data_IF_834632090047
#
_entry.id   IF_834632090047
#
_cell.length_a   1.000
_cell.length_b   1.000
_cell.length_c   1.000
_cell.angle_alpha   90.00
_cell.angle_beta   90.00
_cell.angle_gamma   90.00
#
_symmetry.space_group_name_H-M   'P 1'
#
loop_
_entity.id
_entity.type
_entity.pdbx_description
1 polymer ?
#
# COMPACT_ATOMS: atom_id res chain seq x y z
N UNK A 1 -33.60 3.97 9.92
CA UNK A 1 -32.25 4.47 11.21
C UNK A 1 -31.17 3.41 11.17
N UNK A 2 -30.32 3.67 10.17
CA UNK A 2 -28.93 2.47 10.08
C UNK A 2 -27.83 2.83 10.55
N UNK A 3 -27.64 2.09 11.58
CA UNK A 3 -26.55 2.83 12.58
C UNK A 3 -25.13 2.38 11.01
N UNK A 4 -24.22 3.48 10.90
CA UNK A 4 -22.74 3.38 10.44
C UNK A 4 -22.66 3.01 11.90
N UNK A 5 -21.87 1.59 12.32
CA UNK A 5 -20.80 1.32 12.87
C UNK A 5 -19.75 1.25 11.72
N UNK A 6 -19.10 1.95 12.71
CA UNK A 6 -17.91 2.85 12.02
C UNK A 6 -16.62 1.52 12.00
N UNK A 7 -16.12 1.58 10.12
CA UNK A 7 -15.26 0.11 10.46
C UNK A 7 -13.78 0.17 10.82
N UNK A 8 -13.50 1.69 11.89
CA UNK A 8 -12.99 1.70 13.10
C UNK A 8 -13.02 0.50 14.22
N UNK A 9 -14.50 0.11 14.16
CA UNK A 9 -14.62 -0.60 15.17
C UNK A 9 -14.95 -1.83 14.73
N UNK A 10 -14.54 -2.23 13.71
CA UNK A 10 -14.60 -3.84 12.94
C UNK A 10 -13.72 -4.43 13.31
N UNK A 11 -13.01 -5.63 13.50
CA UNK A 11 -11.57 -6.47 14.05
C UNK A 11 -11.21 -6.08 12.65
N UNK A 12 -11.47 -6.30 11.87
CA UNK A 12 -10.82 -6.01 9.99
C UNK A 12 -10.11 -4.63 10.05
N UNK A 13 -10.69 -3.52 10.41
CA UNK A 13 -10.24 -2.27 10.28
C UNK A 13 -9.20 -1.88 12.03
N UNK A 14 -9.04 -2.66 12.56
CA UNK A 14 -8.13 -2.62 14.06
C UNK A 14 -6.68 -3.48 13.19
N UNK A 15 -7.10 -4.55 12.81
CA UNK A 15 -6.17 -5.66 12.21
C UNK A 15 -5.28 -4.58 11.19
N UNK A 16 -5.86 -4.28 10.08
CA UNK A 16 -5.17 -3.71 9.50
C UNK A 16 -4.83 -2.06 9.83
N UNK A 17 -4.85 -1.20 10.51
CA UNK A 17 -4.23 -0.39 11.22
C UNK A 17 -2.55 -0.98 12.06
N UNK A 18 -3.36 -1.93 12.52
CA UNK A 18 -2.22 -2.55 13.46
C UNK A 18 -1.10 -3.12 12.58
N UNK A 19 -1.20 -3.99 11.16
CA UNK A 19 -0.22 -4.56 10.66
C UNK A 19 -0.05 -3.38 9.67
N UNK A 20 -0.48 -2.24 9.29
CA UNK A 20 0.09 -0.88 9.07
C UNK A 20 1.13 -0.38 9.73
N UNK A 21 1.18 -0.40 10.95
CA UNK A 21 1.64 0.68 11.81
C UNK A 21 3.16 -0.77 12.11
N UNK A 22 2.85 -2.12 11.75
CA UNK A 22 4.05 -3.11 12.22
C UNK A 22 5.16 -2.95 11.03
N UNK A 23 4.36 -2.72 9.43
CA UNK A 23 5.18 -2.97 8.90
C UNK A 23 5.74 -1.83 8.25
N UNK A 24 5.29 -0.73 8.52
CA UNK A 24 6.06 0.55 8.87
C UNK A 24 7.07 0.88 10.35
N UNK A 25 7.09 0.28 11.07
CA UNK A 25 8.03 -0.06 12.01
C UNK A 25 9.07 -1.07 11.69
N UNK A 26 9.04 -1.87 10.99
CA UNK A 26 9.87 -2.71 10.62
C UNK A 26 10.43 -1.94 9.38
N UNK A 27 10.01 -0.91 8.62
CA UNK A 27 11.02 -0.47 7.27
C UNK A 27 11.75 0.14 8.18
N UNK A 28 10.66 1.22 9.09
CA UNK A 28 12.38 2.24 9.90
C UNK A 28 12.90 1.83 10.59
N UNK A 29 12.94 0.45 11.11
CA UNK A 29 14.41 0.02 11.53
C UNK A 29 15.59 -0.60 10.73
N UNK A 30 15.44 -0.50 9.36
CA UNK A 30 16.32 -1.00 8.28
C UNK A 30 17.23 -0.39 8.36
N UNK A 31 17.05 1.29 8.79
CA UNK A 31 17.86 2.76 8.20
C UNK A 31 18.80 3.05 9.33
N UNK A 32 18.79 1.95 10.69
CA UNK A 32 19.48 2.70 12.14
C UNK A 32 20.65 1.49 12.07
N UNK A 33 21.48 0.73 11.24
CA UNK A 33 22.51 -0.25 11.72
C UNK A 33 23.72 0.49 11.22
N UNK A 34 24.35 1.88 12.15
CA UNK A 34 25.43 2.14 12.69
C UNK A 34 26.74 1.94 11.55
N UNK A 35 27.40 2.88 11.74
CA UNK A 35 29.51 3.12 11.24
C UNK A 35 29.05 4.17 12.11
N UNK A 36 30.12 3.94 13.53
CA UNK A 36 31.08 4.93 13.76
C UNK A 36 32.14 4.88 13.76
N UNK A 37 32.76 6.33 13.60
CA UNK A 37 34.08 7.02 13.67
C UNK A 37 34.99 6.67 12.35
N UNK A 38 35.07 7.99 11.60
CA UNK A 38 35.99 9.10 11.90
C UNK A 38 36.04 10.00 10.54
N UNK A 39 36.47 11.06 11.38
CA UNK A 39 36.87 12.24 10.37
C UNK A 39 36.01 13.65 9.78
N UNK A 40 36.10 14.87 9.82
CA UNK A 40 36.09 16.32 9.21
C UNK A 40 36.58 16.24 7.86
N UNK A 41 35.26 17.26 7.34
CA UNK A 41 35.10 18.20 6.73
C UNK A 41 34.24 18.53 5.28
N UNK A 42 33.94 19.31 5.79
CA UNK A 42 33.85 20.47 4.35
C UNK A 42 32.16 19.93 3.50
N UNK A 43 31.03 21.40 3.68
CA UNK A 43 30.29 22.13 2.60
C UNK A 43 28.92 21.22 2.89
N UNK A 44 27.96 22.20 3.47
CA UNK A 44 26.75 22.88 3.05
C UNK A 44 26.28 22.11 1.31
N UNK A 45 25.16 21.55 1.89
CA UNK A 45 24.25 21.08 1.05
C UNK A 45 22.80 20.57 2.13
N UNK A 46 22.83 21.41 2.43
CA UNK A 46 21.66 20.88 3.48
C UNK A 46 20.17 21.52 2.77
N UNK A 47 19.61 20.69 1.79
CA UNK A 47 18.09 20.75 1.40
C UNK A 47 17.82 19.90 1.30
N UNK A 48 16.57 19.65 2.24
CA UNK A 48 15.45 18.43 2.59
C UNK A 48 15.38 16.95 2.90
N UNK A 49 15.91 17.06 4.01
CA UNK A 49 15.94 15.72 4.60
C UNK A 49 14.72 16.00 6.06
N UNK A 50 13.98 16.68 5.71
CA UNK A 50 12.78 16.98 6.53
C UNK A 50 11.66 15.91 6.23
N UNK A 51 11.00 15.10 7.34
CA UNK A 51 10.22 14.02 7.10
C UNK A 51 9.85 13.38 6.47
N UNK A 52 10.35 12.47 6.10
CA UNK A 52 9.74 11.00 5.73
C UNK A 52 9.49 10.07 6.63
N UNK A 53 9.73 10.18 8.12
CA UNK A 53 9.48 9.45 9.06
C UNK A 53 7.92 9.66 9.52
N UNK A 54 7.39 10.95 9.19
CA UNK A 54 5.76 11.55 9.17
C UNK A 54 4.98 11.42 8.20
N UNK A 55 5.69 10.47 7.00
CA UNK A 55 4.16 9.90 6.13
C UNK A 55 3.95 8.70 6.50
N UNK A 56 2.15 8.80 6.76
CA UNK A 56 1.70 7.54 6.74
C UNK A 56 1.42 6.99 5.53
N UNK A 57 2.38 6.43 4.89
CA UNK A 57 2.37 5.79 3.33
C UNK A 57 3.38 4.71 3.06
N UNK A 58 2.51 3.53 2.27
CA UNK A 58 3.35 1.97 2.19
C UNK A 58 3.84 2.15 0.36
N UNK A 59 4.83 2.07 -0.02
CA UNK A 59 5.46 1.60 -1.05
C UNK A 59 4.93 -0.14 -1.27
N UNK A 60 5.05 -0.19 -2.65
CA UNK A 60 4.98 -1.56 -3.11
C UNK A 60 5.44 -2.66 -2.25
N UNK A 61 6.42 -2.50 -2.04
CA UNK A 61 7.56 -3.37 -1.32
C UNK A 61 6.86 -3.88 0.16
N UNK A 62 6.54 -3.29 0.65
CA UNK A 62 5.81 -2.36 2.28
C UNK A 62 4.39 -3.06 1.91
N UNK A 63 3.65 -3.28 1.01
CA UNK A 63 2.10 -3.63 0.65
C UNK A 63 2.38 -5.03 0.88
N UNK A 64 3.34 -5.42 0.09
CA UNK A 64 3.61 -7.00 -0.25
C UNK A 64 4.37 -7.78 0.98
N UNK A 65 4.49 -6.72 2.18
CA UNK A 65 4.36 -7.36 3.43
C UNK A 65 3.70 -7.33 4.60
N UNK A 66 2.28 -7.01 4.21
CA UNK A 66 1.05 -6.86 5.43
C UNK A 66 0.71 -8.50 5.09
N UNK A 67 0.27 -8.38 6.60
CA UNK A 67 -0.41 -9.84 6.65
C UNK A 67 -1.80 -9.85 6.04
N UNK A 68 -2.42 -11.03 5.38
CA UNK A 68 -3.77 -11.07 5.90
C UNK A 68 -4.73 -11.93 7.00
N UNK A 69 -5.58 -10.81 7.36
CA UNK A 69 -6.35 -11.93 8.18
C UNK A 69 -5.95 -13.96 7.57
N UNK A 70 -6.39 -14.34 8.88
CA UNK A 70 -6.38 -15.55 9.03
C UNK A 70 -7.58 -16.03 8.31
N UNK A 71 -8.53 -15.69 7.91
CA UNK A 71 -9.70 -16.16 7.13
C UNK A 71 -9.78 -15.26 6.16
N UNK A 72 -8.73 -15.06 5.39
CA UNK A 72 -9.15 -13.90 4.18
C UNK A 72 -8.27 -14.01 3.47
N UNK A 73 -7.70 -15.15 2.66
CA UNK A 73 -6.35 -14.51 1.25
C UNK A 73 -6.75 -13.74 0.52
N UNK A 74 -5.76 -12.97 0.40
CA UNK A 74 -6.13 -11.35 -0.30
C UNK A 74 -4.43 -11.62 -1.37
N UNK A 75 -4.64 -11.79 -2.36
CA UNK A 75 -3.11 -11.65 -3.69
C UNK A 75 -2.75 -9.98 -3.25
N UNK A 76 -1.94 -9.56 -2.30
CA UNK A 76 -1.44 -8.17 -2.64
C UNK A 76 -0.42 -7.98 -3.46
N UNK A 77 -0.48 -9.08 -4.69
CA UNK A 77 0.69 -8.81 -6.21
C UNK A 77 0.07 -8.93 -6.80
N UNK A 78 -1.15 -9.19 -6.92
CA UNK A 78 -2.53 -9.08 -8.19
C UNK A 78 -2.56 -7.78 -8.13
N UNK A 79 -2.29 -7.32 -9.82
CA UNK A 79 -1.90 -5.93 -10.18
C UNK A 79 -3.69 -4.93 -10.06
N UNK A 80 -4.56 -5.33 -10.33
CA UNK A 80 -5.94 -5.09 -10.10
C UNK A 80 -6.42 -4.79 -8.75
N UNK A 81 -6.08 -5.48 -7.77
CA UNK A 81 -5.91 -5.53 -6.31
C UNK A 81 -4.97 -3.96 -6.07
N UNK A 82 -3.78 -3.90 -6.28
CA UNK A 82 -2.93 -2.78 -6.04
C UNK A 82 -3.44 -1.58 -6.77
N UNK A 83 -4.04 -1.59 -8.14
CA UNK A 83 -4.85 -0.81 -8.48
C UNK A 83 -5.81 0.18 -7.35
N UNK A 84 -6.84 -1.14 -7.18
CA UNK A 84 -8.15 -0.82 -6.38
C UNK A 84 -7.85 -0.05 -5.07
N UNK A 85 -6.28 -0.66 -4.71
CA UNK A 85 -5.92 0.01 -3.31
C UNK A 85 -5.38 1.85 -3.15
N UNK A 86 -4.40 1.77 -4.40
CA UNK A 86 -4.06 2.99 -4.38
C UNK A 86 -4.90 4.09 -5.50
N UNK A 87 -6.27 4.42 -4.68
CA UNK A 87 -7.20 5.32 -5.32
C UNK A 87 -6.39 6.44 -5.75
N UNK A 88 -5.93 7.06 -5.00
CA UNK A 88 -4.93 8.23 -5.66
C UNK A 88 -4.18 8.11 -7.15
N UNK A 89 -3.68 7.22 -7.44
CA UNK A 89 -2.90 6.13 -8.53
C UNK A 89 -1.83 7.03 -8.60
N UNK A 90 -0.95 7.28 -7.24
CA UNK A 90 0.37 7.66 -7.02
C UNK A 90 1.09 6.98 -6.82
N UNK A 91 1.13 5.68 -6.76
CA UNK A 91 2.02 4.54 -7.00
C UNK A 91 2.24 4.14 -5.04
N UNK A 92 1.61 4.94 -4.11
CA UNK A 92 2.08 4.81 -2.95
C UNK A 92 0.52 4.37 -2.37
N UNK A 93 0.24 3.55 -1.17
CA UNK A 93 -1.05 3.49 -0.08
C UNK A 93 -0.69 4.14 0.90
N UNK A 94 -1.66 5.52 1.15
CA UNK A 94 -1.75 6.15 2.57
C UNK A 94 -2.73 5.30 3.54
N UNK A 95 -3.01 5.28 4.79
CA UNK A 95 -3.40 4.50 5.70
C UNK A 95 -5.40 4.71 5.02
N UNK A 96 -5.17 5.88 4.96
CA UNK A 96 -7.27 6.25 4.47
C UNK A 96 -7.27 5.02 3.41
N UNK A 97 -6.72 5.33 1.90
CA UNK A 97 -6.83 4.38 1.29
C UNK A 97 -6.57 2.55 1.57
N UNK A 98 -5.48 2.23 2.33
CA UNK A 98 -5.61 1.01 3.17
C UNK A 98 -6.92 0.35 3.71
N UNK A 99 -7.57 1.43 4.67
CA UNK A 99 -8.87 1.51 5.00
C UNK A 99 -10.02 0.87 4.65
N UNK A 100 -9.87 2.38 3.26
CA UNK A 100 -11.30 2.14 2.68
C UNK A 100 -11.34 0.56 1.50
N UNK A 101 -9.58 0.25 1.18
CA UNK A 101 -10.29 -1.05 0.55
C UNK A 101 -10.41 -2.36 1.34
N UNK A 102 -9.63 -2.04 3.05
CA UNK A 102 -10.74 -2.79 3.54
C UNK A 102 -11.85 -2.93 3.78
N UNK A 103 -12.60 -1.96 4.12
CA UNK A 103 -14.02 -1.52 3.80
C UNK A 103 -14.59 -2.44 2.79
N UNK A 104 -13.96 -1.85 1.77
CA UNK A 104 -14.31 -2.86 0.30
C UNK A 104 -14.38 -4.39 0.28
N UNK A 105 -13.38 -4.98 0.78
CA UNK A 105 -13.26 -6.27 1.18
C UNK A 105 -14.14 -6.45 2.25
N UNK A 106 -14.52 -6.00 3.17
CA UNK A 106 -15.78 -6.58 3.90
C UNK A 106 -16.80 -6.24 3.26
N UNK A 107 -16.99 -5.46 2.38
CA UNK A 107 -18.63 -5.09 1.74
C UNK A 107 -18.56 -6.27 1.14
N UNK A 108 -17.86 -7.06 0.43
CA UNK A 108 -17.67 -8.08 -0.51
C UNK A 108 -17.85 -9.56 0.50
N UNK A 109 -17.01 -9.52 1.51
CA UNK A 109 -17.13 -10.63 2.22
C UNK A 109 -18.27 -10.94 3.08
N UNK A 110 -19.05 -10.18 3.20
CA UNK A 110 -20.13 -10.23 3.88
C UNK A 110 -21.79 -10.69 2.86
N UNK A 111 -21.41 -10.22 1.63
CA UNK A 111 -22.14 -10.80 -0.14
C UNK A 111 -21.80 -12.45 -0.05
N UNK A 112 -20.85 -12.49 -0.66
CA UNK A 112 -20.03 -13.93 -1.35
C UNK A 112 -19.64 -14.95 0.26
N UNK A 113 -19.24 -14.80 1.13
CA UNK A 113 -18.68 -15.53 2.26
C UNK A 113 -17.42 -15.67 2.15
N UNK A 114 -16.71 -16.59 2.57
CA UNK A 114 -15.46 -17.20 2.67
C UNK A 114 -15.23 -17.90 1.83
N UNK A 115 -15.77 -18.91 1.21
CA UNK A 115 -15.24 -19.75 0.08
C UNK A 115 -14.94 -19.16 -1.27
N UNK A 116 -15.63 -18.44 -1.81
CA UNK A 116 -15.41 -17.97 -3.07
C UNK A 116 -14.47 -16.57 -2.77
N UNK A 117 -14.50 -15.86 -1.86
CA UNK A 117 -14.26 -14.70 -1.69
C UNK A 117 -13.15 -14.03 -2.44
N UNK A 118 -11.86 -14.85 -2.59
CA UNK A 118 -10.81 -14.05 -3.29
C UNK A 118 -11.12 -14.53 -4.72
N UNK A 119 -11.45 -15.11 -5.37
CA UNK A 119 -11.69 -15.20 -7.02
C UNK A 119 -12.82 -13.67 -7.10
N UNK A 120 -13.78 -13.91 -6.32
CA UNK A 120 -14.96 -12.57 -6.63
C UNK A 120 -14.10 -11.67 -6.40
N UNK A 121 -13.35 -11.02 -5.32
CA UNK A 121 -12.45 -9.69 -5.12
C UNK A 121 -11.63 -9.27 -6.03
N UNK A 122 -10.96 -10.42 -6.70
CA UNK A 122 -10.05 -10.52 -7.91
C UNK A 122 -10.79 -10.15 -9.45
N UNK A 123 -12.05 -10.58 -9.29
CA UNK A 123 -13.31 -10.19 -10.58
C UNK A 123 -13.19 -9.07 -10.21
N UNK A 124 -13.80 -8.53 -9.15
CA UNK A 124 -14.55 -7.11 -8.95
C UNK A 124 -13.42 -6.12 -9.20
N UNK A 125 -12.08 -6.34 -8.64
CA UNK A 125 -10.88 -5.38 -9.05
C UNK A 125 -10.25 -5.13 -10.27
N UNK A 126 -10.74 -6.85 -11.46
CA UNK A 126 -9.88 -6.70 -12.63
C UNK A 126 -11.57 -5.28 -13.29
N UNK A 127 -12.78 -5.92 -13.65
CA UNK A 127 -13.55 -5.11 -13.74
C UNK A 127 -13.66 -3.86 -13.59
N UNK A 128 -12.97 -3.19 -12.30
CA UNK A 128 -13.32 -2.41 -11.78
C UNK A 128 -12.13 -1.03 -12.18
N UNK A 129 -11.07 -1.66 -12.64
CA UNK A 129 -9.56 -1.84 -13.36
C UNK A 129 -9.63 -1.20 -14.70
N UNK A 130 -10.23 -2.53 -15.13
CA UNK A 130 -11.10 -2.53 -16.87
C UNK A 130 -11.90 -0.86 -16.75
N UNK A 131 -12.60 -0.91 -16.42
CA UNK A 131 -13.52 0.28 -16.44
C UNK A 131 -12.88 1.69 -16.22
N UNK A 132 -12.26 1.48 -15.13
CA UNK A 132 -11.24 3.30 -14.89
C UNK A 132 -10.27 3.16 -16.24
N UNK A 133 -9.62 1.91 -16.67
CA UNK A 133 -8.61 2.55 -17.62
C UNK A 133 -9.39 2.78 -18.96
N UNK A 134 -10.29 1.54 -19.53
CA UNK A 134 -10.63 1.71 -20.63
C UNK A 134 -11.70 3.04 -20.77
N UNK A 135 -12.43 3.43 -19.78
CA UNK A 135 -13.57 4.74 -20.01
C UNK A 135 -13.09 5.68 -20.24
N UNK A 136 -11.72 6.30 -19.85
CA UNK A 136 -10.98 7.48 -20.37
C UNK A 136 -10.47 7.76 -21.74
N UNK A 137 -10.03 6.85 -22.82
CA UNK A 137 -9.88 6.56 -23.93
C UNK A 137 -8.07 7.39 -23.61
N UNK A 138 -7.74 7.33 -22.69
CA UNK A 138 -6.61 8.00 -22.43
C UNK A 138 -5.53 7.06 -21.52
N UNK A 139 -4.55 6.22 -21.48
CA UNK A 139 -3.87 5.09 -21.28
C UNK A 139 -2.72 5.83 -20.34
N UNK A 140 -2.34 7.37 -20.22
CA UNK A 140 -1.52 7.30 -19.60
C UNK A 140 -1.65 7.62 -18.29
N UNK A 141 -2.49 7.88 -17.56
CA UNK A 141 -2.30 7.74 -16.23
C UNK A 141 -2.06 6.27 -15.60
N UNK A 142 -2.15 5.17 -16.23
CA UNK A 142 -2.54 3.74 -16.37
C UNK A 142 -0.72 3.20 -16.18
N UNK A 143 -0.10 3.65 -17.14
CA UNK A 143 1.18 3.58 -17.54
C UNK A 143 1.79 4.48 -16.72
N UNK A 144 1.92 5.49 -16.51
CA UNK A 144 2.67 6.14 -15.36
C UNK A 144 2.50 5.66 -13.78
N UNK A 145 1.77 5.30 -13.49
CA UNK A 145 1.19 4.55 -12.20
C UNK A 145 1.95 3.11 -12.83
N UNK A 146 2.41 2.37 -13.41
CA UNK A 146 3.38 1.14 -13.72
C UNK A 146 4.43 1.83 -13.27
N UNK A 147 4.67 2.66 -13.99
CA UNK A 147 5.99 3.59 -14.52
C UNK A 147 6.15 3.91 -12.74
N UNK A 148 5.50 4.19 -11.80
CA UNK A 148 5.90 4.52 -10.86
C UNK A 148 6.14 3.21 -10.02
N UNK A 149 5.20 2.32 -9.96
CA UNK A 149 5.01 1.26 -9.42
C UNK A 149 6.95 0.15 -9.45
N UNK A 150 6.91 0.18 -10.55
CA UNK A 150 8.45 -0.39 -11.14
C UNK A 150 9.39 0.37 -10.40
N UNK A 151 9.91 1.67 -10.51
CA UNK A 151 10.58 2.53 -10.19
C UNK A 151 10.89 2.70 -8.46
N UNK A 152 9.88 2.05 -8.50
CA UNK A 152 10.08 2.27 -6.13
C UNK A 152 10.99 0.55 -6.40
N UNK A 153 10.64 -0.15 -6.60
CA UNK A 153 11.67 -1.38 -6.76
C UNK A 153 13.12 -1.38 -6.87
N UNK A 154 13.28 -0.50 -7.64
CA UNK A 154 14.74 0.31 -7.84
C UNK A 154 15.30 0.58 -7.09
N UNK A 155 15.12 1.08 -5.76
CA UNK A 155 15.77 2.27 -4.74
C UNK A 155 16.53 0.86 -3.90
N UNK A 156 16.77 -0.50 -4.06
CA UNK A 156 17.42 -1.18 -3.39
C UNK A 156 19.21 -1.14 -4.16
N UNK A 157 20.15 -1.12 -3.84
CA UNK A 157 21.59 -1.04 -4.50
C UNK A 157 21.84 -0.52 -5.57
N UNK A 158 22.51 0.70 -5.31
CA UNK A 158 23.79 1.71 -6.02
C UNK A 158 24.69 1.49 -5.16
N UNK A 159 25.58 0.28 -5.52
CA UNK A 159 27.05 0.00 -5.67
C UNK A 159 27.57 0.40 -4.54
N UNK A 160 28.67 -0.70 -3.52
CA UNK A 160 29.46 -0.10 -3.03
C UNK A 160 30.76 0.17 -3.71
N UNK A 161 31.16 1.49 -3.60
CA UNK A 161 32.28 1.47 -4.29
C UNK A 161 33.26 1.51 -3.48
#
# INVERSE_FOLDING_TARGET
>A
MGAHASVADSPIGQYILEEFQRVKAESGSQTTAKSPDLDEDADARSASTHNLADRQVLFLNEIRNLRTPQDVSIDLNHMAILWKMDAARDGVVDSTELMGFAEYCNGLFKTYGSYDFKEYLQAHCVVDMYNDVFASSDYSLFSDWICRLVAQGERTTTFPS
#
